data_IF_957358867341
#
_entry.id   IF_957358867341
#
_cell.length_a   1.000
_cell.length_b   1.000
_cell.length_c   1.000
_cell.angle_alpha   90.00
_cell.angle_beta   90.00
_cell.angle_gamma   90.00
#
_symmetry.space_group_name_H-M   'P 1'
#
loop_
_entity.id
_entity.type
_entity.pdbx_description
1 polymer ?
#
# COMPACT_ATOMS: atom_id res chain seq x y z
N UNK A 1 24.15 1.54 -14.27
CA UNK A 1 22.48 1.19 -14.72
C UNK A 1 21.72 1.43 -13.85
N UNK A 2 20.72 2.15 -13.93
CA UNK A 2 19.86 3.08 -12.47
C UNK A 2 19.35 1.65 -12.39
N UNK A 3 19.44 1.13 -11.22
CA UNK A 3 18.36 0.22 -10.25
C UNK A 3 17.06 0.20 -10.27
N UNK A 4 16.32 -0.51 -11.21
CA UNK A 4 15.25 -0.10 -11.46
C UNK A 4 14.56 -0.10 -10.20
N UNK A 5 13.96 0.62 -9.33
CA UNK A 5 13.58 0.34 -7.77
C UNK A 5 12.23 -0.13 -7.67
N UNK A 6 12.37 -1.20 -7.29
CA UNK A 6 11.01 -2.84 -7.77
C UNK A 6 10.29 -1.79 -6.43
N UNK A 7 8.84 -2.39 -6.67
CA UNK A 7 7.69 -1.75 -5.83
C UNK A 7 7.18 -2.95 -5.51
N UNK A 8 6.98 -3.02 -4.22
CA UNK A 8 5.56 -3.94 -3.33
C UNK A 8 4.36 -2.99 -3.66
N UNK A 9 2.95 -3.77 -3.93
CA UNK A 9 1.70 -2.96 -3.77
C UNK A 9 0.97 -3.72 -3.11
N UNK A 10 -0.10 -3.12 -2.19
CA UNK A 10 -1.04 -3.72 -1.17
C UNK A 10 -2.10 -3.02 -1.02
N UNK A 11 -3.56 -3.33 -1.36
CA UNK A 11 -4.93 -3.35 -1.44
C UNK A 11 -5.88 -3.08 0.04
N UNK A 12 -6.14 -2.53 0.14
CA UNK A 12 -7.24 -2.14 1.34
C UNK A 12 -8.35 -1.93 1.24
N UNK A 13 -9.44 -2.78 1.40
CA UNK A 13 -10.44 -2.71 1.48
C UNK A 13 -11.36 -2.19 2.37
N UNK A 14 -11.71 -1.23 2.68
CA UNK A 14 -12.64 -0.39 3.96
C UNK A 14 -13.90 -1.69 3.98
N UNK A 15 -14.22 -1.91 4.92
CA UNK A 15 -15.05 -3.20 5.50
C UNK A 15 -16.25 -2.58 5.65
N UNK A 16 -17.12 -3.56 4.61
CA UNK A 16 -18.42 -3.43 4.67
C UNK A 16 -19.15 -3.97 5.71
N UNK A 17 -19.63 -3.00 6.81
CA UNK A 17 -20.67 -3.37 7.74
C UNK A 17 -21.81 -3.57 6.36
N UNK A 18 -22.84 -5.00 7.63
CA UNK A 18 -23.39 -5.62 7.40
C UNK A 18 -24.87 -4.17 6.72
N UNK A 19 -24.94 -3.61 7.49
CA UNK A 19 -25.67 -2.79 6.98
C UNK A 19 -24.24 -1.76 6.10
N UNK A 20 -25.49 -1.09 4.83
CA UNK A 20 -24.42 -0.65 4.00
C UNK A 20 -24.37 1.13 4.13
N UNK A 21 -24.19 1.30 5.84
CA UNK A 21 -23.74 2.71 6.18
C UNK A 21 -22.66 2.98 7.45
N UNK A 22 -22.08 2.15 7.66
CA UNK A 22 -20.63 2.13 8.79
C UNK A 22 -19.75 1.47 8.24
N UNK A 23 -18.59 1.85 7.21
CA UNK A 23 -17.54 1.54 6.69
C UNK A 23 -17.02 2.00 7.99
N UNK A 24 -16.43 0.61 9.13
CA UNK A 24 -15.72 0.97 9.86
C UNK A 24 -14.08 1.33 9.71
N UNK A 25 -13.98 2.60 10.51
CA UNK A 25 -12.65 3.54 10.03
C UNK A 25 -11.81 2.76 10.15
N UNK A 26 -11.35 2.73 8.64
CA UNK A 26 -9.92 1.35 8.39
C UNK A 26 -8.75 2.48 8.88
N UNK A 27 -8.22 3.32 9.48
CA UNK A 27 -7.56 3.96 9.83
C UNK A 27 -6.18 3.39 11.15
N UNK A 28 -6.77 2.18 11.54
CA UNK A 28 -6.11 0.90 12.05
C UNK A 28 -4.79 0.53 11.51
N UNK A 29 -5.69 0.18 10.30
CA UNK A 29 -5.03 -0.27 9.28
C UNK A 29 -4.27 0.55 8.31
N UNK A 30 -4.40 1.37 8.21
CA UNK A 30 -3.73 2.43 7.18
C UNK A 30 -2.48 3.08 8.55
N UNK A 31 -2.74 3.31 9.71
CA UNK A 31 -1.44 3.39 10.81
C UNK A 31 -0.51 2.22 10.60
N UNK A 32 -0.91 1.08 10.58
CA UNK A 32 -0.11 -0.25 10.67
C UNK A 32 0.53 -0.32 9.22
N UNK A 33 -0.09 -0.43 7.73
CA UNK A 33 0.69 0.28 6.90
C UNK A 33 1.89 1.39 7.08
N UNK A 34 1.34 2.58 7.43
CA UNK A 34 2.29 3.44 7.57
C UNK A 34 3.87 3.15 8.42
N UNK A 35 3.60 2.81 9.82
CA UNK A 35 4.63 2.17 10.37
C UNK A 35 5.59 0.90 9.56
N UNK A 36 4.88 0.35 8.46
CA UNK A 36 5.57 -0.52 7.51
C UNK A 36 6.30 -0.03 6.50
N UNK A 37 6.32 0.90 6.23
CA UNK A 37 6.82 1.78 5.52
C UNK A 37 6.03 1.92 3.93
N UNK A 38 4.89 1.81 4.13
CA UNK A 38 3.55 2.11 2.77
C UNK A 38 3.05 3.43 2.61
N UNK A 39 3.09 3.56 1.49
CA UNK A 39 2.61 4.99 1.13
C UNK A 39 1.43 4.88 0.10
N UNK A 40 0.36 5.84 0.28
CA UNK A 40 -0.61 5.43 -0.48
C UNK A 40 -0.46 6.09 -2.03
N UNK A 41 -1.15 5.17 -2.67
CA UNK A 41 -0.50 5.24 -4.16
C UNK A 41 -1.56 6.05 -4.91
N UNK A 42 -2.94 5.69 -4.76
CA UNK A 42 -4.02 5.41 -5.33
C UNK A 42 -5.23 5.18 -4.90
N UNK A 43 -6.10 5.47 -5.10
CA UNK A 43 -7.76 4.68 -5.07
C UNK A 43 -8.73 4.70 -6.07
N UNK A 44 -8.94 3.16 -5.79
CA UNK A 44 -9.90 2.80 -6.89
C UNK A 44 -11.18 3.13 -6.56
N UNK A 45 -12.30 3.92 -7.38
CA UNK A 45 -13.58 3.71 -7.18
C UNK A 45 -14.43 3.41 -7.97
N UNK A 46 -15.75 2.94 -7.90
CA UNK A 46 -16.36 1.71 -8.65
C UNK A 46 -17.27 3.75 -9.47
N UNK A 47 -17.30 2.93 -11.02
CA UNK A 47 -18.30 3.91 -11.66
C UNK A 47 -19.57 3.82 -11.08
N UNK A 48 -20.31 5.01 -10.26
CA UNK A 48 -21.56 4.98 -9.47
C UNK A 48 -21.22 5.68 -7.71
N UNK A 49 -20.16 5.73 -7.41
CA UNK A 49 -19.53 5.82 -6.11
C UNK A 49 -19.37 5.15 -5.16
N UNK A 50 -18.37 5.61 -4.47
CA UNK A 50 -17.77 4.66 -3.37
C UNK A 50 -16.62 4.11 -3.71
N UNK A 51 -15.48 4.61 -2.69
CA UNK A 51 -14.18 4.01 -2.74
C UNK A 51 -14.17 2.65 -2.18
N UNK A 52 -13.62 1.48 -3.29
CA UNK A 52 -13.64 -0.34 -2.93
C UNK A 52 -12.13 -0.64 -2.53
N UNK A 53 -11.14 0.47 -2.63
CA UNK A 53 -9.91 -0.45 -2.86
C UNK A 53 -8.94 1.28 -2.31
N UNK A 54 -8.25 1.01 -1.46
CA UNK A 54 -6.76 1.84 -0.98
C UNK A 54 -5.88 0.96 -1.60
N UNK A 55 -5.10 1.79 -2.58
CA UNK A 55 -3.97 0.99 -3.01
C UNK A 55 -2.23 1.75 -2.31
N UNK A 56 -2.03 0.59 -1.56
CA UNK A 56 -0.68 1.70 -1.05
C UNK A 56 0.64 0.99 -2.27
N UNK A 57 1.73 1.69 -1.82
CA UNK A 57 2.88 1.05 -2.63
C UNK A 57 3.92 1.53 -1.46
N UNK A 58 5.10 0.34 -1.42
CA UNK A 58 6.71 0.48 -0.89
C UNK A 58 7.46 0.36 -1.41
N UNK A 59 8.79 0.98 -1.77
CA UNK A 59 10.32 -0.19 -2.29
C UNK A 59 10.41 -1.20 -1.35
N UNK A 60 10.26 -2.11 -2.59
CA UNK A 60 10.90 -3.87 -2.32
C UNK A 60 12.47 -3.25 -2.00
N UNK A 61 12.40 -4.15 -0.48
CA UNK A 61 13.98 -3.82 0.28
C UNK A 61 14.30 -5.71 -1.53
N UNK A 62 15.20 -4.99 -2.37
CA UNK A 62 16.07 -6.23 -2.92
C UNK A 62 17.12 -6.05 -2.07
N UNK A 63 17.59 -6.86 -1.49
CA UNK A 63 18.79 -7.34 -0.89
C UNK A 63 19.81 -6.77 -1.70
N UNK A 64 20.11 -6.01 -2.15
CA UNK A 64 21.03 -5.35 -2.89
C UNK A 64 21.85 -4.09 -2.52
N UNK A 65 22.45 -4.76 -1.40
CA UNK A 65 23.92 -3.85 -0.97
C UNK A 65 24.87 -4.43 -0.23
N UNK A 66 25.46 -5.41 -0.87
CA UNK A 66 26.52 -5.82 -0.68
C UNK A 66 27.59 -6.74 -2.02
N UNK A 67 28.05 -5.35 -2.97
CA UNK A 67 29.09 -5.57 -3.77
C UNK A 67 30.24 -4.81 -4.15
N UNK A 68 30.73 -4.40 -3.17
CA UNK A 68 31.87 -3.56 -2.57
C UNK A 68 32.80 -4.13 -1.45
N UNK A 69 33.96 -4.19 -2.15
CA UNK A 69 35.30 -4.13 -3.34
C UNK A 69 35.80 -5.69 -2.83
N UNK A 70 36.42 -6.26 -3.97
CA UNK A 70 37.32 -7.03 -4.12
C UNK A 70 38.85 -5.89 -4.40
N UNK A 71 39.79 -5.97 -3.41
CA UNK A 71 41.48 -6.23 -4.04
C UNK A 71 42.06 -6.43 -2.89
#
# INVERSE_FOLDING_TARGET
>A
MSESTKWEYETVVPPKGSTQKEATDPKARLNELGDEGWELADTIEYVGGGTKFLVFKRPKEDGGDEAENAE
#
